data_IF_929046327711
#
_entry.id   IF_929046327711
#
_cell.length_a   1.000
_cell.length_b   1.000
_cell.length_c   1.000
_cell.angle_alpha   90.00
_cell.angle_beta   90.00
_cell.angle_gamma   90.00
#
_symmetry.space_group_name_H-M   'P 1'
#
loop_
_entity.id
_entity.type
_entity.pdbx_description
1 polymer ?
#
# COMPACT_ATOMS: atom_id res chain seq x y z
N UNK A 1 35.99 -13.60 -24.53
CA UNK A 1 36.03 -12.66 -25.75
C UNK A 1 35.22 -12.52 -26.74
N UNK A 2 33.37 -11.65 -26.20
CA UNK A 2 32.67 -11.09 -27.25
C UNK A 2 33.40 -9.79 -27.84
N UNK A 3 33.54 -9.70 -29.04
CA UNK A 3 33.83 -8.22 -29.52
C UNK A 3 32.23 -8.02 -29.95
N UNK A 4 31.42 -7.45 -29.18
CA UNK A 4 30.03 -6.84 -29.23
C UNK A 4 30.70 -5.41 -29.65
N UNK A 5 30.09 -4.72 -31.30
CA UNK A 5 30.13 -3.36 -31.31
C UNK A 5 30.75 -2.20 -30.18
N UNK A 6 30.85 -1.39 -30.02
CA UNK A 6 30.24 -0.16 -29.39
C UNK A 6 29.35 0.74 -29.73
N UNK A 7 28.66 0.94 -28.98
CA UNK A 7 26.94 1.36 -29.14
C UNK A 7 27.36 2.28 -30.16
N UNK A 8 26.97 3.25 -30.86
CA UNK A 8 26.94 4.64 -31.89
C UNK A 8 25.93 5.44 -31.45
N UNK A 9 24.94 4.94 -31.11
CA UNK A 9 23.44 6.00 -30.42
C UNK A 9 23.32 5.73 -29.37
N UNK A 10 23.27 6.96 -28.64
CA UNK A 10 22.61 6.75 -26.79
C UNK A 10 21.59 5.77 -26.83
N UNK A 11 20.68 5.63 -27.60
CA UNK A 11 19.46 4.84 -27.49
C UNK A 11 20.37 3.19 -27.23
N UNK A 12 21.28 3.21 -28.40
CA UNK A 12 21.99 1.89 -28.26
C UNK A 12 22.53 1.32 -27.00
N UNK A 13 23.13 2.60 -26.49
CA UNK A 13 24.40 2.24 -25.17
C UNK A 13 23.25 1.89 -23.96
N UNK A 14 22.09 3.00 -23.82
CA UNK A 14 21.13 2.15 -23.10
C UNK A 14 20.33 1.03 -23.12
N UNK A 15 20.10 1.00 -24.50
CA UNK A 15 19.71 -0.51 -24.37
C UNK A 15 20.61 -1.61 -24.19
N UNK A 16 22.38 -1.28 -24.43
CA UNK A 16 22.94 -2.56 -24.03
C UNK A 16 22.95 -2.57 -22.69
N UNK A 17 23.81 -1.81 -21.78
CA UNK A 17 23.67 -1.24 -20.69
C UNK A 17 22.12 -1.85 -19.78
N UNK A 18 21.12 -1.87 -20.50
CA UNK A 18 19.71 -2.75 -19.56
C UNK A 18 19.90 -3.82 -19.76
N UNK A 19 20.28 -4.75 -20.75
CA UNK A 19 20.78 -5.95 -21.20
C UNK A 19 21.93 -6.48 -20.13
N UNK A 20 22.56 -5.92 -20.01
CA UNK A 20 24.38 -5.88 -18.94
C UNK A 20 23.26 -6.03 -17.75
N UNK A 21 22.46 -5.43 -17.31
CA UNK A 21 21.79 -4.87 -16.41
C UNK A 21 20.66 -5.73 -15.70
N UNK A 22 20.34 -6.69 -16.78
CA UNK A 22 19.14 -7.73 -16.51
C UNK A 22 19.59 -8.95 -15.17
N UNK A 23 18.38 -9.06 -14.53
CA UNK A 23 18.83 -9.46 -13.20
C UNK A 23 18.70 -8.75 -12.13
N UNK A 24 19.19 -7.36 -12.12
CA UNK A 24 19.65 -6.73 -11.07
C UNK A 24 18.13 -5.55 -10.73
N UNK A 25 18.07 -4.89 -9.13
CA UNK A 25 16.54 -4.58 -8.86
C UNK A 25 16.31 -3.28 -9.90
N UNK A 26 14.77 -3.45 -10.31
CA UNK A 26 14.44 -2.35 -11.09
C UNK A 26 14.51 -0.94 -11.05
N UNK A 27 15.06 -0.92 -9.66
CA UNK A 27 15.25 0.69 -9.50
C UNK A 27 16.74 1.06 -9.43
N UNK A 28 17.28 0.22 -9.61
CA UNK A 28 18.68 0.02 -10.05
C UNK A 28 19.46 0.14 -11.48
N UNK A 29 18.21 -0.33 -12.18
CA UNK A 29 18.26 -0.32 -13.46
C UNK A 29 17.67 0.98 -13.85
N UNK A 30 16.78 1.10 -13.20
CA UNK A 30 16.10 2.78 -13.82
C UNK A 30 17.08 3.98 -13.46
N UNK A 31 17.96 3.96 -12.06
CA UNK A 31 18.83 5.06 -12.22
C UNK A 31 19.87 4.81 -12.57
N UNK A 32 20.87 3.92 -13.06
CA UNK A 32 21.69 3.97 -13.81
C UNK A 32 21.97 4.15 -15.39
N UNK A 33 20.41 4.17 -15.59
CA UNK A 33 19.98 4.17 -17.13
C UNK A 33 19.63 5.67 -17.52
N UNK A 34 19.17 6.50 -15.96
CA UNK A 34 19.03 7.70 -16.31
C UNK A 34 19.86 8.68 -16.25
N UNK A 35 20.96 8.14 -15.21
CA UNK A 35 22.56 8.64 -14.71
C UNK A 35 23.14 8.45 -15.89
N UNK A 36 23.42 7.35 -16.77
CA UNK A 36 23.89 7.45 -18.14
C UNK A 36 23.33 8.34 -19.24
N UNK A 37 22.14 8.42 -19.15
CA UNK A 37 21.52 9.27 -20.35
C UNK A 37 22.07 10.70 -20.02
N UNK A 38 21.64 10.90 -19.11
CA UNK A 38 22.13 12.28 -18.71
C UNK A 38 23.80 12.64 -18.86
N UNK A 39 24.53 11.90 -18.47
CA UNK A 39 26.31 12.66 -18.95
C UNK A 39 26.30 12.04 -20.18
N UNK A 40 25.73 11.35 -20.89
CA UNK A 40 25.96 11.04 -22.08
C UNK A 40 25.20 12.47 -23.23
N UNK A 41 24.03 13.00 -22.51
CA UNK A 41 23.83 13.81 -23.26
C UNK A 41 24.51 15.39 -23.07
N UNK A 42 24.77 15.59 -21.47
CA UNK A 42 25.84 16.77 -21.22
C UNK A 42 27.16 16.80 -21.89
N UNK A 43 27.60 15.20 -22.46
CA UNK A 43 28.70 15.21 -22.94
C UNK A 43 28.41 15.32 -24.33
N UNK A 44 27.43 14.94 -25.35
CA UNK A 44 27.35 15.53 -26.46
C UNK A 44 26.95 17.07 -26.96
N UNK A 45 26.30 18.04 -25.79
CA UNK A 45 25.99 19.09 -25.82
C UNK A 45 27.40 20.19 -26.01
N UNK A 46 27.80 19.19 -24.51
CA UNK A 46 29.86 20.08 -25.08
C UNK A 46 30.82 19.88 -25.74
N UNK A 47 30.42 18.89 -27.02
CA UNK A 47 31.52 18.54 -28.53
C UNK A 47 30.34 19.11 -29.21
N UNK A 48 29.51 19.75 -29.68
CA UNK A 48 28.73 20.15 -31.09
C UNK A 48 29.45 19.58 -32.04
N UNK A 49 30.54 19.62 -32.85
CA UNK A 49 31.43 19.61 -33.79
C UNK A 49 31.98 18.20 -33.70
N UNK A 50 31.33 17.47 -33.02
CA UNK A 50 31.34 15.79 -33.30
C UNK A 50 30.51 15.09 -33.64
N UNK A 51 30.58 13.90 -33.92
CA UNK A 51 29.22 12.95 -34.30
C UNK A 51 29.02 12.18 -32.86
N UNK A 52 27.75 12.25 -32.87
CA UNK A 52 27.18 11.62 -31.45
C UNK A 52 28.41 9.90 -31.75
N UNK A 53 28.43 9.21 -32.22
CA UNK A 53 29.25 7.90 -31.99
C UNK A 53 30.63 8.14 -31.91
N UNK A 54 31.45 9.07 -32.26
CA UNK A 54 32.46 9.82 -31.69
C UNK A 54 32.89 10.12 -30.10
N UNK A 55 31.36 10.75 -29.73
CA UNK A 55 31.29 11.19 -28.45
C UNK A 55 31.12 10.09 -27.20
N UNK A 56 30.35 8.92 -27.77
CA UNK A 56 29.57 7.96 -27.01
C UNK A 56 31.92 6.91 -27.49
N UNK A 57 31.84 6.69 -28.23
CA UNK A 57 33.03 5.94 -28.34
C UNK A 57 34.05 6.68 -27.18
N UNK A 58 34.20 7.76 -27.42
CA UNK A 58 35.77 8.54 -26.17
C UNK A 58 34.76 8.31 -24.57
N UNK A 59 33.16 8.52 -24.60
CA UNK A 59 32.79 8.27 -22.89
C UNK A 59 33.25 6.99 -23.19
N UNK A 60 32.90 5.66 -23.55
CA UNK A 60 33.05 4.43 -23.31
C UNK A 60 34.63 3.98 -23.22
N UNK A 61 35.35 5.19 -23.71
CA UNK A 61 36.72 4.75 -23.06
C UNK A 61 37.21 5.27 -21.98
N UNK A 62 36.62 6.17 -21.31
CA UNK A 62 36.89 7.13 -20.41
C UNK A 62 36.38 7.10 -18.97
N UNK A 63 34.59 6.43 -19.55
CA UNK A 63 33.64 6.26 -18.18
C UNK A 63 33.35 5.00 -18.16
N UNK A 64 33.88 3.86 -18.85
CA UNK A 64 33.69 2.94 -18.89
C UNK A 64 32.38 2.20 -20.17
N UNK A 65 32.47 0.55 -20.51
CA UNK A 65 31.48 0.10 -21.59
C UNK A 65 30.39 -0.07 -20.94
N UNK A 66 29.23 0.25 -21.83
CA UNK A 66 27.68 -0.21 -20.70
C UNK A 66 28.05 -1.98 -19.85
N UNK A 67 28.64 -2.82 -19.98
CA UNK A 67 29.08 -3.70 -19.27
C UNK A 67 29.79 -3.53 -17.73
N UNK A 68 31.17 -2.91 -18.08
CA UNK A 68 31.97 -2.10 -16.84
C UNK A 68 31.12 -1.19 -16.40
N UNK A 69 30.36 -0.33 -16.52
CA UNK A 69 29.10 0.71 -16.41
C UNK A 69 28.19 -0.31 -15.34
N UNK A 70 27.68 -1.91 -15.82
CA UNK A 70 26.66 -2.38 -15.35
C UNK A 70 27.32 -3.24 -14.22
N UNK A 71 28.63 -3.27 -14.14
CA UNK A 71 29.30 -4.12 -12.49
C UNK A 71 29.69 -3.31 -12.02
N UNK A 72 29.96 -1.90 -12.15
CA UNK A 72 29.73 -1.37 -10.89
C UNK A 72 29.39 -0.82 -10.51
N UNK A 73 27.66 -0.72 -11.30
CA UNK A 73 26.37 -0.38 -10.10
C UNK A 73 26.23 -1.62 -9.43
N UNK A 74 26.15 -2.94 -10.16
CA UNK A 74 25.93 -4.37 -9.10
C UNK A 74 26.78 -3.98 -8.37
N UNK A 75 28.14 -3.88 -7.72
CA UNK A 75 28.93 -4.22 -6.93
C UNK A 75 28.20 -2.58 -5.76
N UNK A 76 28.52 -1.89 -6.39
CA UNK A 76 27.65 -1.09 -5.16
C UNK A 76 26.49 -0.94 -5.15
N UNK A 77 25.57 -1.60 -5.38
CA UNK A 77 24.25 -1.77 -4.56
C UNK A 77 24.02 -3.16 -3.66
N UNK A 78 25.08 -4.02 -3.79
CA UNK A 78 25.36 -4.94 -2.89
C UNK A 78 26.02 -4.67 -2.13
N UNK A 79 27.28 -3.67 -1.83
CA UNK A 79 27.56 -2.84 -0.79
C UNK A 79 26.19 -2.24 -0.23
N UNK A 80 25.94 -1.14 -0.85
CA UNK A 80 24.86 -0.17 -0.10
C UNK A 80 23.89 -1.23 0.67
N UNK A 81 23.40 -2.27 0.42
CA UNK A 81 22.04 -3.10 0.89
C UNK A 81 22.51 -3.84 1.78
N UNK A 82 23.70 -4.41 1.46
CA UNK A 82 24.19 -4.85 3.02
C UNK A 82 24.71 -3.54 4.44
N UNK A 83 24.95 -2.81 3.80
CA UNK A 83 25.17 -1.36 4.58
C UNK A 83 24.08 -1.36 5.27
N UNK A 84 22.94 -1.01 4.74
CA UNK A 84 21.65 -0.69 5.28
C UNK A 84 20.71 -1.73 5.32
N UNK A 85 21.18 -2.59 5.60
CA UNK A 85 20.45 -3.48 6.29
C UNK A 85 20.32 -3.69 7.30
N UNK A 86 18.59 -3.20 8.26
CA UNK A 86 18.76 -3.38 9.38
C UNK A 86 18.91 -4.67 10.31
N UNK A 87 19.49 -4.91 11.14
CA UNK A 87 19.01 -6.24 11.77
C UNK A 87 17.66 -6.48 12.32
N UNK A 88 17.77 -8.03 12.39
CA UNK A 88 16.46 -8.47 11.70
C UNK A 88 15.49 -9.04 13.15
N UNK A 89 14.37 -8.03 13.55
CA UNK A 89 13.69 -8.00 14.96
C UNK A 89 13.84 -8.97 15.48
N UNK A 90 14.06 -9.27 16.99
CA UNK A 90 13.51 -10.73 17.88
C UNK A 90 12.54 -11.21 17.04
N UNK A 91 12.31 -12.07 16.90
CA UNK A 91 11.43 -13.70 17.18
C UNK A 91 10.77 -13.93 18.39
N UNK A 92 9.62 -13.57 18.56
CA UNK A 92 9.18 -14.20 20.02
C UNK A 92 8.96 -15.73 19.57
N UNK A 93 9.59 -16.47 20.42
CA UNK A 93 9.13 -18.51 20.26
C UNK A 93 7.75 -18.62 20.95
N UNK A 94 7.45 -17.97 22.10
CA UNK A 94 6.46 -18.89 22.94
C UNK A 94 5.06 -18.52 22.70
N UNK A 95 4.32 -19.00 22.99
CA UNK A 95 2.85 -18.94 22.41
C UNK A 95 2.09 -17.87 23.29
N UNK A 96 2.48 -18.50 25.07
CA UNK A 96 2.22 -17.46 25.71
C UNK A 96 3.03 -15.92 25.62
N UNK A 97 3.84 -15.59 25.07
CA UNK A 97 4.66 -14.34 25.21
C UNK A 97 4.05 -13.93 23.49
N UNK A 98 3.48 -14.66 22.84
CA UNK A 98 2.78 -14.50 21.07
C UNK A 98 0.84 -13.37 21.72
N UNK A 99 0.73 -14.25 22.70
CA UNK A 99 -0.66 -13.80 23.20
C UNK A 99 -0.99 -12.53 24.14
N UNK A 100 0.25 -12.27 24.86
CA UNK A 100 0.36 -11.50 25.85
C UNK A 100 1.37 -9.75 25.04
N UNK A 101 1.49 -10.66 23.96
CA UNK A 101 2.61 -9.71 23.16
C UNK A 101 1.83 -8.73 22.34
N UNK A 102 0.52 -8.64 22.18
CA UNK A 102 -0.26 -8.06 21.29
C UNK A 102 -0.30 -6.20 21.77
N UNK A 103 -0.38 -6.46 23.01
CA UNK A 103 -0.50 -5.14 23.87
C UNK A 103 1.31 -4.60 23.09
N UNK A 104 1.75 -5.23 22.85
CA UNK A 104 3.10 -4.47 22.72
C UNK A 104 3.44 -4.33 20.99
N UNK A 105 2.83 -4.35 20.48
CA UNK A 105 2.82 -4.87 18.65
C UNK A 105 1.85 -3.09 18.50
N UNK A 106 2.37 -3.16 17.62
CA UNK A 106 1.99 -1.63 17.12
C UNK A 106 0.81 -1.89 15.92
N UNK A 107 1.39 -2.51 15.26
CA UNK A 107 0.49 -3.33 14.33
C UNK A 107 -0.94 -3.82 14.70
N UNK A 108 -1.12 -3.81 16.17
CA UNK A 108 -2.64 -4.56 16.55
C UNK A 108 -3.46 -3.28 16.97
N UNK A 109 -3.17 -2.17 17.68
CA UNK A 109 -3.40 -0.85 17.46
C UNK A 109 -3.53 0.51 16.18
N UNK A 110 -2.41 -0.31 14.71
CA UNK A 110 -3.05 0.48 13.86
C UNK A 110 -3.90 -0.37 12.63
N UNK A 111 -4.19 -1.78 13.30
CA UNK A 111 -5.15 -2.17 12.89
C UNK A 111 -6.69 -1.68 13.09
N UNK A 112 -6.80 -1.77 14.63
CA UNK A 112 -7.74 -1.15 15.53
C UNK A 112 -8.10 -0.03 14.89
N UNK A 113 -7.29 0.78 15.14
CA UNK A 113 -8.01 2.44 14.27
C UNK A 113 -8.10 2.48 13.05
N UNK A 114 -7.53 0.97 12.22
CA UNK A 114 -8.34 1.44 10.79
C UNK A 114 -9.53 0.52 10.68
N UNK A 115 -9.84 -0.22 11.70
CA UNK A 115 -11.31 -0.35 11.54
C UNK A 115 -12.66 0.20 11.99
N UNK A 116 -12.11 1.35 12.95
CA UNK A 116 -12.68 2.41 13.15
C UNK A 116 -12.72 3.38 11.95
N UNK A 117 -11.72 3.80 11.09
CA UNK A 117 -11.07 4.19 10.24
C UNK A 117 -12.21 4.54 9.10
N UNK A 118 -12.14 3.12 8.78
CA UNK A 118 -13.09 2.08 7.53
C UNK A 118 -14.40 2.41 7.15
N UNK A 119 -14.89 2.86 8.36
CA UNK A 119 -16.76 3.20 8.40
C UNK A 119 -16.34 4.34 7.28
N UNK A 120 -15.57 5.36 7.79
CA UNK A 120 -15.28 7.19 7.65
C UNK A 120 -15.08 6.65 5.84
N UNK A 121 -14.50 6.00 5.67
CA UNK A 121 -13.65 5.93 4.41
C UNK A 121 -13.93 5.39 3.57
N UNK A 122 -15.00 3.76 3.93
CA UNK A 122 -15.76 3.41 3.16
C UNK A 122 -17.30 4.14 2.84
N UNK A 123 -18.03 5.11 3.38
CA UNK A 123 -19.05 5.91 3.27
C UNK A 123 -18.55 6.73 2.05
N UNK A 124 -17.28 7.29 2.52
CA UNK A 124 -16.55 8.17 1.29
C UNK A 124 -16.37 7.59 0.30
N UNK A 125 -15.77 6.42 0.22
CA UNK A 125 -15.29 5.71 -1.29
C UNK A 125 -16.73 5.02 -1.79
N UNK A 126 -17.87 4.70 -1.44
CA UNK A 126 -18.91 4.50 -1.71
C UNK A 126 -19.63 5.50 -2.36
N UNK A 127 -19.68 6.58 -1.70
CA UNK A 127 -20.67 8.07 -2.25
C UNK A 127 -19.90 8.27 -3.33
N UNK A 128 -18.46 8.43 -3.38
CA UNK A 128 -17.99 9.05 -4.03
C UNK A 128 -17.97 7.82 -5.70
N UNK A 129 -17.79 6.84 -5.37
CA UNK A 129 -18.21 5.94 -6.93
C UNK A 129 -19.59 5.90 -7.18
N UNK A 130 -20.82 5.49 -6.32
CA UNK A 130 -22.02 5.36 -6.90
C UNK A 130 -22.44 7.21 -7.30
N UNK A 131 -22.07 8.14 -6.83
CA UNK A 131 -22.60 9.65 -7.19
C UNK A 131 -21.62 9.82 -8.10
N UNK A 132 -20.09 9.85 -8.41
CA UNK A 132 -19.61 9.91 -9.35
C UNK A 132 -19.66 9.29 -10.77
N UNK A 133 -20.14 7.83 -10.75
CA UNK A 133 -20.40 7.32 -11.64
C UNK A 133 -21.63 7.52 -12.52
N UNK A 134 -22.58 7.63 -11.19
CA UNK A 134 -23.89 8.03 -12.02
C UNK A 134 -23.92 9.35 -12.66
N UNK A 135 -23.27 10.28 -12.11
CA UNK A 135 -23.58 12.14 -12.79
C UNK A 135 -22.24 11.62 -13.78
N UNK A 136 -21.63 11.07 -14.32
CA UNK A 136 -20.36 11.06 -14.79
C UNK A 136 -21.94 10.77 -16.50
N UNK A 137 -21.90 8.64 -15.97
CA UNK A 137 -22.50 8.20 -17.10
C UNK A 137 -24.38 8.94 -17.36
N UNK A 138 -24.79 9.66 -16.45
CA UNK A 138 -25.60 10.33 -16.36
C UNK A 138 -25.32 11.47 -17.86
N UNK A 139 -24.85 11.99 -17.47
CA UNK A 139 -23.98 13.19 -18.56
C UNK A 139 -23.24 12.69 -19.79
N UNK A 140 -22.80 11.39 -19.62
CA UNK A 140 -22.13 11.19 -21.23
C UNK A 140 -23.46 11.24 -22.63
N UNK A 141 -24.46 10.78 -22.45
CA UNK A 141 -25.34 11.56 -23.10
C UNK A 141 -24.89 13.08 -24.03
N UNK A 142 -25.01 13.81 -22.88
CA UNK A 142 -23.98 15.25 -23.19
C UNK A 142 -22.28 15.02 -23.69
N UNK A 143 -22.14 16.48 -24.41
CA UNK A 143 -20.59 16.23 -24.93
C UNK A 143 -19.68 16.80 -23.28
N UNK A 144 -20.62 16.94 -22.29
CA UNK A 144 -19.75 17.20 -21.12
C UNK A 144 -19.59 15.93 -20.43
N UNK A 145 -19.97 15.16 -20.69
CA UNK A 145 -20.35 13.66 -19.97
C UNK A 145 -19.20 13.29 -19.91
N UNK A 146 -18.10 13.16 -21.21
CA UNK A 146 -17.11 12.14 -21.54
C UNK A 146 -15.80 13.19 -20.54
N UNK A 147 -15.46 14.27 -20.68
CA UNK A 147 -14.57 14.74 -19.79
C UNK A 147 -14.84 14.66 -18.59
N UNK A 148 -15.95 14.61 -17.60
CA UNK A 148 -16.28 14.01 -16.40
C UNK A 148 -16.40 12.80 -15.97
N UNK A 149 -16.36 12.29 -16.79
CA UNK A 149 -16.14 10.63 -16.86
C UNK A 149 -14.53 10.15 -16.95
N UNK A 150 -13.59 10.58 -18.00
CA UNK A 150 -12.21 10.68 -17.54
C UNK A 150 -11.78 11.29 -16.08
N UNK A 151 -12.24 12.42 -16.02
CA UNK A 151 -11.98 13.17 -14.15
C UNK A 151 -12.55 11.99 -13.15
N UNK A 152 -13.39 11.54 -13.25
CA UNK A 152 -13.77 10.21 -12.40
C UNK A 152 -13.05 9.55 -12.13
N UNK A 153 -13.02 8.50 -13.76
CA UNK A 153 -12.00 6.97 -13.56
C UNK A 153 -10.16 7.88 -13.08
N UNK A 154 -9.78 9.28 -13.27
CA UNK A 154 -8.38 9.57 -12.84
C UNK A 154 -8.72 9.20 -11.19
N UNK A 155 -9.74 10.14 -10.86
CA UNK A 155 -10.10 10.20 -9.37
C UNK A 155 -10.42 9.09 -8.89
N UNK A 156 -10.50 7.81 -9.37
CA UNK A 156 -10.89 6.45 -8.86
C UNK A 156 -9.22 6.24 -8.52
N UNK A 157 -8.35 6.23 -9.58
CA UNK A 157 -6.72 5.95 -9.58
C UNK A 157 -6.36 6.28 -8.23
N UNK A 158 -5.80 7.86 -8.47
CA UNK A 158 -5.70 8.62 -7.05
C UNK A 158 -6.16 8.23 -5.95
N UNK A 159 -7.48 7.90 -5.89
CA UNK A 159 -8.08 7.21 -4.35
C UNK A 159 -7.21 6.03 -3.96
N UNK A 160 -7.39 5.26 -4.95
CA UNK A 160 -6.53 3.96 -4.65
C UNK A 160 -5.11 3.99 -4.57
N UNK A 161 -4.55 4.97 -4.59
CA UNK A 161 -2.89 4.77 -3.95
C UNK A 161 -3.09 5.23 -2.67
N UNK A 162 -4.00 6.57 -2.26
CA UNK A 162 -4.28 6.84 -1.07
C UNK A 162 -4.98 5.76 -0.47
N UNK A 163 -6.00 4.84 -0.57
CA UNK A 163 -6.20 4.24 0.26
C UNK A 163 -5.10 2.62 0.27
N UNK A 164 -4.49 2.27 -1.25
CA UNK A 164 -3.03 2.00 -0.81
C UNK A 164 -2.52 1.81 -0.24
N UNK A 165 -1.76 3.36 0.37
CA UNK A 165 -0.68 3.85 1.15
C UNK A 165 -1.73 3.62 2.70
N UNK A 166 -2.80 4.14 2.73
CA UNK A 166 -3.28 3.83 4.28
C UNK A 166 -3.26 2.36 4.66
N UNK A 167 -3.90 1.11 4.08
CA UNK A 167 -3.52 0.21 4.27
C UNK A 167 -2.03 -0.20 4.18
N UNK A 168 -0.85 0.04 3.43
CA UNK A 168 0.45 -0.28 3.03
C UNK A 168 1.32 0.47 4.78
N UNK A 169 0.38 1.41 5.77
CA UNK A 169 1.06 2.01 6.71
C UNK A 169 0.61 1.36 8.05
N UNK A 170 -1.19 1.15 7.79
CA UNK A 170 -1.40 0.70 9.40
C UNK A 170 -1.43 -0.66 9.40
N UNK A 171 -1.19 -1.56 8.39
CA UNK A 171 -1.41 -2.72 8.24
C UNK A 171 -0.28 -3.61 7.88
N UNK A 172 0.51 -3.22 6.74
CA UNK A 172 2.15 -3.37 7.29
C UNK A 172 2.25 -4.50 6.05
N UNK A 173 1.40 -4.23 5.21
CA UNK A 173 0.86 -5.51 3.91
C UNK A 173 1.35 -4.38 2.80
N UNK A 174 2.40 -4.85 2.21
CA UNK A 174 3.56 -3.99 1.27
C UNK A 174 2.67 -3.75 -0.27
N UNK A 175 2.01 -2.91 -0.55
CA UNK A 175 1.24 -2.40 -2.06
C UNK A 175 2.61 -2.06 -3.05
N UNK A 176 2.09 -2.74 -4.27
CA UNK A 176 2.89 -2.59 -4.99
C UNK A 176 2.94 -0.54 -5.80
N UNK A 177 3.78 -0.29 -4.77
CA UNK A 177 4.15 1.66 -5.19
C UNK A 177 4.04 2.69 -6.64
N UNK A 178 4.11 1.35 -7.58
CA UNK A 178 3.83 1.84 -8.91
C UNK A 178 2.94 1.61 -9.93
N UNK A 179 2.64 2.42 -10.56
CA UNK A 179 1.52 2.47 -11.90
C UNK A 179 1.92 1.44 -12.83
N UNK A 180 1.79 0.34 -13.71
CA UNK A 180 2.80 -0.16 -14.60
C UNK A 180 2.70 0.82 -15.37
N UNK A 181 3.58 0.59 -16.01
CA UNK A 181 3.90 1.86 -17.10
C UNK A 181 3.25 2.10 -18.31
N UNK A 182 2.40 3.15 -18.23
CA UNK A 182 1.94 3.25 -19.69
C UNK A 182 2.49 3.49 -20.93
N UNK A 183 2.50 2.41 -21.96
CA UNK A 183 3.34 2.35 -23.18
C UNK A 183 3.40 3.36 -23.77
N UNK A 184 4.40 4.42 -23.34
CA UNK A 184 4.78 6.23 -24.24
C UNK A 184 4.85 5.71 -25.67
N UNK A 185 3.95 7.06 -26.39
CA UNK A 185 3.75 6.75 -27.73
C UNK A 185 1.90 6.41 -28.20
N UNK A 186 1.52 6.40 -27.08
CA UNK A 186 -0.49 6.06 -27.49
C UNK A 186 -0.63 7.32 -27.50
N UNK A 187 -1.85 7.37 -28.60
CA UNK A 187 -2.83 8.66 -28.43
C UNK A 187 -3.90 8.97 -27.33
N UNK A 188 -3.81 10.22 -27.14
CA UNK A 188 -5.43 10.22 -25.68
C UNK A 188 -6.43 9.47 -26.22
N UNK A 189 -7.29 9.14 -27.38
CA UNK A 189 -8.11 8.49 -27.49
C UNK A 189 -7.84 7.25 -27.26
N UNK A 190 -6.96 6.38 -28.17
CA UNK A 190 -6.41 5.13 -27.48
C UNK A 190 -6.70 5.07 -25.63
N UNK A 191 -5.81 6.35 -24.62
CA UNK A 191 -5.93 5.90 -23.37
C UNK A 191 -6.89 5.83 -22.66
N UNK A 192 -8.00 6.78 -23.59
CA UNK A 192 -9.41 6.68 -22.82
C UNK A 192 -10.02 5.55 -23.35
N UNK A 193 -9.76 4.96 -24.39
CA UNK A 193 -10.52 3.46 -24.80
C UNK A 193 -10.23 2.27 -23.76
N UNK A 194 -8.38 2.38 -23.58
CA UNK A 194 -7.82 1.64 -22.42
C UNK A 194 -8.25 1.88 -21.21
N UNK A 195 -9.12 2.71 -20.28
CA UNK A 195 -9.57 3.18 -19.18
C UNK A 195 -10.61 2.32 -19.31
N UNK A 196 -11.75 2.02 -19.71
CA UNK A 196 -12.95 1.89 -20.14
C UNK A 196 -12.58 0.42 -20.51
N UNK A 197 -11.70 -0.34 -20.45
CA UNK A 197 -11.54 -1.65 -21.07
C UNK A 197 -10.61 -2.88 -19.50
N UNK A 198 -10.08 -1.20 -19.28
CA UNK A 198 -8.82 -2.21 -18.31
C UNK A 198 -9.58 -2.32 -16.95
N UNK A 199 -9.52 -3.80 -16.78
CA UNK A 199 -10.37 -4.85 -15.54
C UNK A 199 -9.48 -3.65 -14.31
N UNK A 200 -8.42 -3.28 -14.26
CA UNK A 200 -8.42 -2.85 -12.73
C UNK A 200 -8.88 -1.53 -12.68
N UNK A 201 -9.94 -0.72 -13.37
CA UNK A 201 -10.65 0.27 -12.85
C UNK A 201 -12.18 -0.87 -12.23
N UNK A 202 -12.27 -1.41 -12.68
CA UNK A 202 -13.73 -2.31 -12.19
C UNK A 202 -13.42 -3.10 -10.93
N UNK A 203 -12.14 -3.68 -11.16
CA UNK A 203 -12.00 -4.23 -9.69
C UNK A 203 -11.74 -3.10 -8.44
N UNK A 204 -11.19 -1.93 -8.96
CA UNK A 204 -11.41 -0.79 -7.84
C UNK A 204 -12.55 0.13 -7.35
N UNK A 205 -13.26 -0.20 -8.60
CA UNK A 205 -14.63 0.72 -7.84
C UNK A 205 -15.52 -0.67 -7.61
N UNK A 206 -15.75 -2.16 -7.72
CA UNK A 206 -16.07 -2.74 -6.64
C UNK A 206 -15.19 -2.98 -5.41
N UNK A 207 -14.28 -2.96 -5.87
CA UNK A 207 -13.16 -2.73 -3.74
C UNK A 207 -14.19 -1.07 -3.02
N UNK A 208 -14.45 -0.29 -3.87
CA UNK A 208 -14.65 0.98 -3.49
C UNK A 208 -16.26 0.85 -2.82
N UNK A 209 -16.84 0.26 -3.95
CA UNK A 209 -18.27 -0.16 -3.28
C UNK A 209 -18.41 -1.32 -1.88
N UNK A 210 -17.72 -2.04 -2.13
CA UNK A 210 -17.88 -3.54 -0.54
C UNK A 210 -16.31 -2.54 0.60
N UNK A 211 -16.39 -1.44 0.69
CA UNK A 211 -15.58 -0.56 1.73
C UNK A 211 -16.59 -0.19 2.86
N UNK A 212 -17.81 0.04 1.87
CA UNK A 212 -18.62 0.38 2.75
C UNK A 212 -19.13 -0.82 3.75
N UNK A 213 -19.85 -1.90 3.46
CA UNK A 213 -20.07 -2.94 4.14
C UNK A 213 -19.43 -3.17 4.93
N UNK A 214 -17.88 -3.58 4.69
CA UNK A 214 -16.81 -3.59 5.33
C UNK A 214 -16.63 -2.96 6.60
N UNK A 215 -16.50 -1.86 6.44
CA UNK A 215 -15.89 -0.85 7.19
C UNK A 215 -17.12 -0.66 8.12
N UNK A 216 -18.40 -0.72 7.78
CA UNK A 216 -19.33 -1.00 8.90
C UNK A 216 -19.30 -2.70 9.71
N UNK A 217 -19.31 -3.58 9.03
CA UNK A 217 -18.54 -4.26 9.98
C UNK A 217 -16.90 -4.50 10.51
N UNK A 218 -16.13 -3.45 10.32
CA UNK A 218 -15.36 -3.50 11.16
C UNK A 218 -15.12 -2.38 12.44
N UNK A 219 -16.15 -1.08 12.23
CA UNK A 219 -16.57 -0.70 13.06
C UNK A 219 -17.40 -1.04 14.00
N UNK A 220 -18.28 -1.95 13.65
CA UNK A 220 -19.52 -2.41 14.86
C UNK A 220 -18.37 -3.82 15.85
N UNK A 221 -17.79 -4.40 15.57
CA UNK A 221 -16.57 -5.19 15.84
C UNK A 221 -15.97 -4.30 17.11
N UNK A 222 -15.51 -3.45 16.27
CA UNK A 222 -14.78 -3.16 17.12
C UNK A 222 -15.19 -2.26 17.86
N UNK A 223 -16.12 -1.74 17.55
CA UNK A 223 -17.00 -0.45 18.91
C UNK A 223 -17.75 -1.09 19.79
N UNK A 224 -18.21 -2.89 19.70
CA UNK A 224 -18.84 -3.30 20.40
C UNK A 224 -17.94 -4.24 21.58
N UNK A 225 -16.76 -5.07 20.72
CA UNK A 225 -15.98 -5.47 21.29
C UNK A 225 -15.25 -4.52 22.25
N UNK A 226 -14.55 -3.25 22.04
CA UNK A 226 -14.25 -2.25 22.92
C UNK A 226 -14.75 -1.48 24.21
N UNK A 227 -16.22 -1.46 23.57
CA UNK A 227 -16.91 -1.61 24.89
C UNK A 227 -17.76 -1.77 26.25
N UNK A 228 -17.75 -3.36 25.19
CA UNK A 228 -18.00 -4.74 26.71
C UNK A 228 -16.39 -4.60 27.45
N UNK A 229 -15.41 -4.87 26.41
CA UNK A 229 -14.29 -5.37 27.20
C UNK A 229 -13.80 -4.78 28.18
N UNK A 230 -13.70 -3.26 28.01
CA UNK A 230 -13.49 -2.05 29.00
C UNK A 230 -14.49 -1.68 29.50
N UNK A 231 -16.01 -1.96 29.64
CA UNK A 231 -17.25 -1.93 30.80
C UNK A 231 -16.89 -2.94 31.81
N UNK A 232 -16.54 -4.14 31.12
CA UNK A 232 -16.10 -5.47 31.97
C UNK A 232 -14.62 -4.98 33.02
N UNK A 233 -13.79 -4.60 32.41
CA UNK A 233 -11.92 -4.65 32.89
C UNK A 233 -12.64 -3.14 33.93
N UNK A 234 -12.98 -2.36 33.51
CA UNK A 234 -13.18 -1.18 34.94
C UNK A 234 -14.37 -1.59 35.80
N UNK A 235 -14.88 -2.44 35.62
CA UNK A 235 -15.93 -3.32 36.59
C UNK A 235 -15.95 -2.94 38.21
N UNK A 236 -14.55 -2.90 38.62
CA UNK A 236 -14.32 -2.80 40.22
C UNK A 236 -14.33 -1.30 40.31
N UNK A 237 -13.99 -0.49 39.69
CA UNK A 237 -14.06 0.67 39.75
C UNK A 237 -15.49 1.31 39.98
N UNK A 238 -16.35 0.84 40.31
CA UNK A 238 -17.74 0.87 41.17
C UNK A 238 -17.82 0.82 42.25
N UNK A 239 -17.04 0.35 43.01
CA UNK A 239 -16.55 0.70 44.39
C UNK A 239 -15.99 1.95 44.60
N UNK A 240 -15.32 2.73 43.55
CA UNK A 240 -15.20 3.78 44.43
C UNK A 240 -16.31 4.99 44.48
N UNK A 241 -16.11 5.65 45.29
CA UNK A 241 -16.71 6.75 45.91
C UNK A 241 -17.10 7.68 44.76
N UNK A 242 -18.33 8.13 44.19
CA UNK A 242 -18.32 8.99 42.93
C UNK A 242 -18.24 8.65 41.85
N UNK A 243 -18.00 6.87 41.26
CA UNK A 243 -18.01 6.30 40.11
C UNK A 243 -19.57 5.51 39.79
N UNK A 244 -20.37 6.35 39.27
CA UNK A 244 -22.31 5.99 38.78
C UNK A 244 -21.61 4.90 37.31
N UNK A 245 -21.04 4.26 37.31
CA UNK A 245 -21.33 2.60 36.34
C UNK A 245 -21.50 1.48 36.99
N UNK A 246 -22.62 1.52 35.88
CA UNK A 246 -23.42 0.28 36.26
C UNK A 246 -23.19 -0.87 35.48
N UNK A 247 -23.12 -2.03 35.41
CA UNK A 247 -23.09 -3.36 35.01
C UNK A 247 -24.01 -4.01 35.02
N UNK A 248 -24.92 -4.32 33.83
CA UNK A 248 -25.94 -5.37 33.99
C UNK A 248 -25.57 -6.24 33.28
N UNK A 249 -25.49 -7.06 33.90
CA UNK A 249 -25.55 -8.93 33.71
C UNK A 249 -26.82 -9.96 33.20
N UNK A 250 -27.22 -10.44 32.45
CA UNK A 250 -28.39 -11.53 33.01
C UNK A 250 -30.01 -10.83 33.81
N UNK A 251 -29.85 -9.40 33.68
CA UNK A 251 -31.37 -8.52 34.10
C UNK A 251 -30.63 -7.76 35.75
N UNK A 252 -29.17 -8.61 36.18
CA UNK A 252 -28.73 -8.45 37.67
C UNK A 252 -28.03 -7.23 37.10
N UNK A 253 -28.24 -5.96 38.23
CA UNK A 253 -27.05 -4.85 38.44
C UNK A 253 -26.03 -5.27 39.69
N UNK A 254 -25.24 -5.41 38.93
CA UNK A 254 -23.75 -6.30 39.16
C UNK A 254 -22.70 -5.74 40.52
N UNK A 255 -22.84 -4.09 40.41
CA UNK A 255 -22.14 -3.30 42.01
C UNK A 255 -23.40 -3.75 43.21
N UNK A 256 -24.61 -3.38 42.86
CA UNK A 256 -25.54 -3.36 43.95
C UNK A 256 -25.92 -5.05 44.57
N UNK A 257 -25.99 -5.83 43.25
CA UNK A 257 -26.63 -6.66 43.96
C UNK A 257 -25.71 -8.54 43.95
N UNK A 258 -24.26 -8.18 43.37
CA UNK A 258 -23.42 -9.45 43.76
C UNK A 258 -22.08 -8.37 43.33
N UNK A 259 -21.77 -7.92 43.91
CA UNK A 259 -20.09 -6.67 44.12
C UNK A 259 -19.28 -7.90 44.26
N UNK A 260 -19.08 -9.15 44.68
CA UNK A 260 -17.74 -10.18 44.89
C UNK A 260 -17.80 -10.37 43.17
N UNK A 261 -19.14 -10.27 42.08
CA UNK A 261 -18.44 -11.13 41.01
C UNK A 261 -17.61 -10.09 40.23
N UNK A 262 -17.72 -8.41 40.67
CA UNK A 262 -16.99 -7.59 39.55
C UNK A 262 -15.56 -8.24 39.84
N UNK A 263 -14.74 -8.55 40.20
CA UNK A 263 -13.51 -8.79 40.08
C UNK A 263 -13.09 -9.95 39.16
N UNK A 264 -14.00 -11.30 39.11
CA UNK A 264 -14.11 -11.80 37.78
C UNK A 264 -14.59 -11.73 36.47
N UNK A 265 -15.69 -10.67 36.48
CA UNK A 265 -15.89 -10.25 35.26
C UNK A 265 -15.24 -8.99 34.84
N UNK A 266 -14.07 -8.35 35.50
CA UNK A 266 -12.71 -7.67 35.18
C UNK A 266 -11.58 -8.61 34.49
N UNK A 267 -11.86 -9.89 35.20
CA UNK A 267 -10.96 -10.59 34.34
C UNK A 267 -11.11 -11.25 33.16
N UNK A 268 -12.73 -11.31 33.17
CA UNK A 268 -13.58 -11.73 31.59
C UNK A 268 -13.16 -10.26 30.96
N UNK A 269 -13.57 -9.11 31.10
CA UNK A 269 -13.20 -8.19 30.98
C UNK A 269 -11.80 -8.05 29.76
N UNK A 270 -10.40 -8.04 30.54
CA UNK A 270 -9.41 -8.02 30.50
C UNK A 270 -9.08 -8.76 29.25
N UNK A 271 -9.41 -10.48 29.54
CA UNK A 271 -9.31 -11.71 28.80
C UNK A 271 -9.86 -11.12 27.16
N UNK A 272 -11.28 -10.38 27.16
CA UNK A 272 -11.75 -10.11 26.09
C UNK A 272 -11.38 -8.81 25.44
N UNK A 273 -10.63 -7.89 25.96
CA UNK A 273 -9.23 -7.10 25.50
C UNK A 273 -8.43 -7.51 25.03
N UNK A 274 -7.70 -8.51 25.51
CA UNK A 274 -6.49 -9.13 24.57
C UNK A 274 -7.11 -10.38 23.51
N UNK A 275 -8.35 -10.50 23.03
CA UNK A 275 -9.22 -11.54 22.39
C UNK A 275 -9.50 -10.04 21.32
N UNK A 276 -10.01 -8.88 21.31
CA UNK A 276 -10.23 -7.77 20.90
C UNK A 276 -8.53 -7.44 19.91
N UNK A 277 -8.12 -7.32 21.16
CA UNK A 277 -6.59 -7.11 19.54
C UNK A 277 -6.22 -8.12 19.08
N UNK A 278 -6.49 -9.25 19.63
CA UNK A 278 -6.05 -10.36 18.34
C UNK A 278 -7.06 -10.70 16.93
N UNK A 279 -8.07 -10.26 17.32
CA UNK A 279 -9.35 -9.95 16.26
C UNK A 279 -8.97 -8.86 15.08
N UNK A 280 -8.59 -7.75 15.94
CA UNK A 280 -7.98 -6.87 14.92
C UNK A 280 -7.08 -6.71 14.49
N UNK A 281 -5.80 -7.52 14.95
CA UNK A 281 -4.86 -7.95 13.83
C UNK A 281 -4.87 -8.98 12.99
N UNK A 282 -5.87 -9.73 12.88
CA UNK A 282 -6.62 -10.77 12.05
C UNK A 282 -7.04 -10.20 11.22
N UNK A 283 -8.25 -9.24 11.45
CA UNK A 283 -8.71 -8.85 10.43
C UNK A 283 -7.75 -7.65 9.29
N UNK A 284 -7.30 -6.86 10.18
CA UNK A 284 -5.90 -6.26 9.39
C UNK A 284 -5.50 -7.04 8.49
N UNK A 285 -5.04 -7.97 8.31
CA UNK A 285 -4.17 -8.97 7.76
C UNK A 285 -4.90 -8.99 6.52
N UNK A 286 -6.32 -9.92 6.91
CA UNK A 286 -7.75 -10.14 6.23
C UNK A 286 -7.63 -8.90 5.21
N UNK A 287 -8.41 -7.80 5.39
CA UNK A 287 -8.21 -7.04 4.76
C UNK A 287 -6.98 -6.17 4.24
N UNK A 288 -5.98 -6.60 4.15
CA UNK A 288 -4.74 -6.12 3.48
C UNK A 288 -4.31 -6.96 2.37
N UNK A 289 -4.77 -8.10 2.75
CA UNK A 289 -4.22 -9.28 1.49
C UNK A 289 -6.17 -8.99 0.52
N UNK A 290 -7.05 -8.83 1.36
CA UNK A 290 -8.06 -8.28 0.49
C UNK A 290 -7.85 -7.29 -1.09
N UNK A 291 -7.29 -5.90 -0.27
CA UNK A 291 -7.16 -5.21 -0.81
C UNK A 291 -6.32 -5.16 -2.07
N UNK A 292 -4.79 -6.36 -1.18
CA UNK A 292 -4.28 -6.64 -2.61
C UNK A 292 -4.72 -7.28 -3.66
N UNK A 293 -5.28 -8.43 -3.23
CA UNK A 293 -6.01 -9.08 -4.32
C UNK A 293 -6.88 -7.94 -5.17
N UNK A 294 -7.27 -7.29 -4.88
CA UNK A 294 -8.66 -6.72 -5.82
C UNK A 294 -7.88 -5.35 -6.60
N UNK A 295 -6.58 -4.40 -6.01
CA UNK A 295 -5.92 -3.59 -6.46
C UNK A 295 -4.93 -3.78 -7.18
N UNK A 296 -4.60 -5.02 -6.61
CA UNK A 296 -2.85 -5.48 -7.67
C UNK A 296 -3.44 -6.97 -8.64
N UNK A 297 -3.51 -7.73 -7.81
CA UNK A 297 -3.26 -9.06 -8.90
C UNK A 297 -4.68 -9.46 -9.80
N UNK A 298 -5.65 -8.83 -10.28
CA UNK A 298 -6.64 -9.19 -11.00
C UNK A 298 -5.51 -8.09 -12.19
N UNK A 299 -4.73 -7.35 -12.19
CA UNK A 299 -4.16 -6.63 -13.52
C UNK A 299 -2.89 -7.53 -14.04
N UNK A 300 -2.23 -9.03 -13.56
CA UNK A 300 -1.74 -9.88 -13.53
C UNK A 300 -1.94 -11.08 -14.55
N UNK A 301 -3.23 -11.02 -14.70
CA UNK A 301 -3.87 -11.99 -15.43
C UNK A 301 -5.23 -11.40 -16.77
N UNK A 302 -4.64 -10.28 -17.21
CA UNK A 302 -5.49 -10.01 -18.21
C UNK A 302 -4.53 -9.21 -19.41
#
# INVERSE_FOLDING_TARGET
>A
MNTERLPTTIPEYLAHLRRSLAGADPALIQDALYDAEEYLRSELAENPGKSEAEVIAAVASSYGAPDEVADIYRDTEVKVQTALRPPPPPVRKSAWGRFFGVFADPRAYASLFYMVLALATGIFYFVWVVAGFSVSLGLSVTIIGIPLLILFFGSVRVLSLVEGRIVEVMLGERMPRRPLYTVRGRSLWQRIGDMFTDPRTWSTLLYFLLMLPLGIAYFTIAVTLLAVSLSFALSPLTLLPGIELSVWMFGLNLPEQTPWLLPVVSLVGIALLFATMHIARGIGRLHGLFAKHLLVKTSQYA
#
